data_IF_606024163287
#
_entry.id   IF_606024163287
#
_cell.length_a   1.000
_cell.length_b   1.000
_cell.length_c   1.000
_cell.angle_alpha   90.00
_cell.angle_beta   90.00
_cell.angle_gamma   90.00
#
_symmetry.space_group_name_H-M   'P 1'
#
loop_
_entity.id
_entity.type
_entity.pdbx_description
1 polymer ?
#
# COMPACT_ATOMS: atom_id res chain seq x y z
N UNK A 1 -30.76 30.73 -11.78
CA UNK A 1 -30.16 29.33 -11.46
C UNK A 1 -30.60 29.00 -9.97
N UNK A 2 -31.37 28.21 -10.05
CA UNK A 2 -32.45 27.71 -8.86
C UNK A 2 -31.13 26.45 -7.75
N UNK A 3 -29.60 26.61 -7.50
CA UNK A 3 -28.89 25.77 -6.93
C UNK A 3 -29.00 26.10 -5.76
N UNK A 4 -29.25 24.73 -4.62
CA UNK A 4 -29.36 25.17 -3.61
C UNK A 4 -28.28 24.24 -2.99
N UNK A 5 -27.39 24.96 -1.26
CA UNK A 5 -26.57 24.43 -0.77
C UNK A 5 -26.86 23.73 -0.11
N UNK A 6 -27.40 22.13 0.36
CA UNK A 6 -27.28 21.55 1.20
C UNK A 6 -25.64 21.20 2.04
N UNK A 7 -25.79 20.77 3.13
CA UNK A 7 -24.98 20.20 4.31
C UNK A 7 -24.13 18.85 3.09
N UNK A 8 -25.66 17.83 2.82
CA UNK A 8 -25.09 16.72 2.06
C UNK A 8 -24.21 17.04 0.56
N UNK A 9 -25.00 18.03 -0.20
CA UNK A 9 -24.55 18.55 -1.30
C UNK A 9 -22.85 19.18 -1.03
N UNK A 10 -22.49 19.81 -0.04
CA UNK A 10 -21.48 20.43 0.43
C UNK A 10 -20.12 18.91 0.70
N UNK A 11 -20.31 18.17 1.79
CA UNK A 11 -19.71 17.23 1.70
C UNK A 11 -19.47 16.34 0.47
N UNK A 12 -20.51 15.94 -0.39
CA UNK A 12 -20.29 15.25 -1.79
C UNK A 12 -19.34 15.91 -2.60
N UNK A 13 -19.16 17.58 -2.51
CA UNK A 13 -18.24 18.54 -3.42
C UNK A 13 -17.43 18.74 -2.89
N UNK A 14 -16.81 19.01 -1.54
CA UNK A 14 -15.39 19.18 -1.21
C UNK A 14 -14.57 17.17 -1.32
N UNK A 15 -15.57 16.53 -0.63
CA UNK A 15 -15.16 15.08 -0.91
C UNK A 15 -14.86 14.86 -2.55
N UNK A 16 -15.13 15.13 -3.71
CA UNK A 16 -14.42 15.18 -5.16
C UNK A 16 -13.60 16.24 -5.60
N UNK A 17 -13.47 17.17 -4.84
CA UNK A 17 -12.02 18.07 -4.60
C UNK A 17 -10.88 17.38 -3.86
N UNK A 18 -10.80 16.64 -2.93
CA UNK A 18 -10.34 16.31 -1.82
C UNK A 18 -9.62 14.73 -2.28
N UNK A 19 -10.71 13.89 -3.33
CA UNK A 19 -10.21 12.90 -4.70
C UNK A 19 -9.09 13.28 -5.55
N UNK A 20 -9.50 14.92 -5.93
CA UNK A 20 -8.94 15.49 -7.08
C UNK A 20 -7.69 15.65 -6.49
N UNK A 21 -7.53 16.52 -5.44
CA UNK A 21 -5.90 17.00 -4.79
C UNK A 21 -5.27 15.68 -4.49
N UNK A 22 -5.74 14.66 -3.95
CA UNK A 22 -5.41 13.35 -3.81
C UNK A 22 -4.72 12.65 -4.99
N UNK A 23 -5.25 12.86 -5.98
CA UNK A 23 -4.81 12.41 -7.57
C UNK A 23 -3.66 13.33 -7.64
N UNK A 24 -3.48 14.79 -7.85
CA UNK A 24 -2.24 15.63 -7.36
C UNK A 24 -1.44 15.24 -7.09
N UNK A 25 -1.60 14.76 -6.04
CA UNK A 25 -0.45 14.18 -4.83
C UNK A 25 0.53 12.84 -5.47
N UNK A 26 -0.70 11.82 -5.61
CA UNK A 26 -0.10 10.72 -6.37
C UNK A 26 0.51 10.76 -7.81
N UNK A 27 0.05 12.33 -8.66
CA UNK A 27 1.12 12.10 -9.87
C UNK A 27 2.37 12.76 -9.48
N UNK A 28 2.78 13.71 -8.27
CA UNK A 28 3.90 14.48 -7.61
C UNK A 28 4.60 13.62 -7.50
N UNK A 29 4.00 12.67 -6.71
CA UNK A 29 4.73 11.52 -5.81
C UNK A 29 5.51 10.89 -7.14
N UNK A 30 4.39 10.01 -8.36
CA UNK A 30 5.30 9.09 -9.29
C UNK A 30 5.96 9.92 -10.05
N UNK A 31 6.18 11.30 -10.26
CA UNK A 31 7.02 12.61 -10.91
C UNK A 31 8.46 12.99 -9.69
N UNK A 32 8.41 12.25 -8.92
CA UNK A 32 9.42 11.82 -7.86
C UNK A 32 9.71 13.77 -7.74
N UNK A 33 8.65 14.41 -7.24
CA UNK A 33 8.23 15.38 -6.76
C UNK A 33 7.75 15.62 -5.34
N UNK A 34 8.77 15.51 -4.10
CA UNK A 34 8.02 15.20 -2.80
C UNK A 34 7.52 16.60 -2.18
N UNK A 35 8.31 17.94 -2.11
CA UNK A 35 7.61 18.81 -2.25
C UNK A 35 6.22 19.11 -2.53
N UNK A 36 5.75 18.88 -3.63
CA UNK A 36 4.03 18.74 -4.25
C UNK A 36 3.82 18.31 -3.96
N UNK A 37 4.05 16.70 -3.62
CA UNK A 37 3.36 15.40 -3.08
C UNK A 37 2.87 16.13 -1.51
N UNK A 38 3.84 16.70 -0.64
CA UNK A 38 3.33 16.61 0.55
C UNK A 38 2.61 17.77 0.41
N UNK A 39 2.66 19.27 -0.24
CA UNK A 39 1.61 20.01 -0.26
C UNK A 39 -0.04 19.64 -0.81
N UNK A 40 0.16 18.73 -1.64
CA UNK A 40 -1.38 18.77 -1.91
C UNK A 40 -1.65 17.55 -0.82
N UNK A 41 -1.39 16.51 -0.08
CA UNK A 41 -1.27 15.84 0.77
C UNK A 41 -2.12 16.80 2.07
N UNK A 42 -1.46 17.96 2.59
CA UNK A 42 -1.77 19.17 3.36
C UNK A 42 -2.82 19.73 2.82
N UNK A 43 -3.56 19.70 1.67
CA UNK A 43 -4.70 20.52 0.99
C UNK A 43 -5.32 19.71 1.51
N UNK A 44 -4.87 18.52 0.71
CA UNK A 44 -6.39 17.08 0.76
C UNK A 44 -6.77 16.75 2.87
N UNK A 45 -5.87 17.02 3.13
CA UNK A 45 -5.88 16.99 4.77
C UNK A 45 -7.32 17.90 5.29
N UNK A 46 -6.83 19.06 5.21
CA UNK A 46 -7.45 19.97 5.63
C UNK A 46 -9.25 19.92 5.02
N UNK A 47 -9.44 19.62 4.02
CA UNK A 47 -10.53 19.43 3.08
C UNK A 47 -10.91 18.17 3.45
N UNK A 48 -10.52 17.15 3.89
CA UNK A 48 -11.30 16.06 4.62
C UNK A 48 -11.86 16.38 5.88
N UNK A 49 -10.80 16.99 6.64
CA UNK A 49 -10.62 17.19 8.14
C UNK A 49 -12.50 18.31 8.11
N UNK A 50 -12.05 19.23 7.30
CA UNK A 50 -13.32 20.28 7.47
C UNK A 50 -14.72 19.65 6.77
N UNK A 51 -14.57 18.52 6.40
CA UNK A 51 -16.00 17.41 6.05
C UNK A 51 -16.38 15.96 7.02
N UNK A 52 -15.57 16.30 8.12
CA UNK A 52 -14.97 14.84 8.83
C UNK A 52 -15.23 13.71 8.29
N UNK A 53 -14.63 13.27 7.28
CA UNK A 53 -14.31 12.49 6.55
C UNK A 53 -13.10 11.60 6.44
N UNK A 54 -13.36 10.55 7.43
CA UNK A 54 -12.40 9.39 7.87
C UNK A 54 -11.53 8.63 7.24
N UNK A 55 -12.72 8.35 6.29
CA UNK A 55 -12.11 7.45 5.22
C UNK A 55 -10.99 8.35 4.12
N UNK A 56 -11.00 9.62 3.83
CA UNK A 56 -10.03 10.58 3.06
C UNK A 56 -8.85 11.00 3.96
N UNK A 57 -8.87 11.18 5.18
CA UNK A 57 -8.13 11.65 6.06
C UNK A 57 -7.63 10.17 6.31
N UNK A 58 -7.59 9.16 6.41
CA UNK A 58 -6.87 7.68 6.51
C UNK A 58 -6.29 7.92 5.02
N UNK A 59 -6.78 7.54 3.87
CA UNK A 59 -6.30 8.05 2.50
C UNK A 59 -4.90 8.44 2.65
N UNK A 60 -5.58 9.46 2.93
CA UNK A 60 -3.79 10.99 3.05
C UNK A 60 -3.13 9.93 4.03
N UNK A 61 -3.33 10.29 5.14
CA UNK A 61 -2.07 8.95 6.18
C UNK A 61 -1.24 8.15 5.45
N UNK A 62 -2.14 7.67 4.45
CA UNK A 62 -1.61 6.24 3.80
C UNK A 62 -0.39 6.76 2.91
N UNK A 63 -0.91 7.82 2.00
CA UNK A 63 0.02 8.63 1.00
C UNK A 63 1.20 9.09 1.62
N UNK A 64 0.61 9.54 2.60
CA UNK A 64 2.11 10.42 3.44
C UNK A 64 3.17 9.38 4.00
N UNK A 65 2.68 8.03 4.18
CA UNK A 65 3.04 7.08 5.02
C UNK A 65 4.40 6.55 3.52
N UNK A 66 3.91 6.66 2.37
CA UNK A 66 4.61 6.09 1.19
C UNK A 66 5.42 6.93 0.73
N UNK A 67 4.64 8.79 1.10
CA UNK A 67 6.15 10.09 0.44
C UNK A 67 7.06 9.57 1.78
N UNK A 68 7.16 9.43 3.00
CA UNK A 68 8.20 9.04 4.07
C UNK A 68 8.88 8.29 3.43
N UNK A 69 8.44 6.30 3.13
CA UNK A 69 9.55 5.72 2.74
C UNK A 69 10.56 6.24 1.82
N UNK A 70 10.07 6.96 0.70
CA UNK A 70 10.90 7.84 -0.54
C UNK A 70 11.89 8.72 -0.16
N UNK A 71 11.68 9.23 1.38
CA UNK A 71 12.53 10.34 1.64
C UNK A 71 13.29 9.60 2.78
N UNK A 72 13.61 8.25 3.04
CA UNK A 72 14.60 7.36 3.99
C UNK A 72 13.80 7.22 5.31
N UNK A 73 12.87 7.73 6.24
CA UNK A 73 12.48 8.17 7.29
C UNK A 73 11.03 7.01 7.68
N UNK A 74 12.06 5.89 8.00
CA UNK A 74 11.28 4.78 8.92
C UNK A 74 10.75 5.12 9.68
N UNK A 75 10.70 6.05 11.01
CA UNK A 75 9.80 6.60 11.73
C UNK A 75 8.76 6.97 11.37
N UNK A 76 8.83 7.55 10.24
CA UNK A 76 7.76 8.80 10.20
C UNK A 76 7.18 7.93 9.35
N UNK A 77 7.52 6.72 8.15
CA UNK A 77 6.57 6.08 7.99
C UNK A 77 5.98 5.36 8.66
N UNK A 78 5.92 4.97 9.57
CA UNK A 78 5.58 4.10 11.08
C UNK A 78 3.97 5.19 11.55
N UNK A 79 4.70 6.19 11.83
CA UNK A 79 3.84 7.28 12.70
C UNK A 79 2.89 8.22 11.87
N UNK A 80 2.99 8.02 10.19
CA UNK A 80 1.62 7.90 9.55
C UNK A 80 1.21 6.78 9.35
N UNK A 81 1.25 5.37 9.19
CA UNK A 81 1.26 4.28 9.09
C UNK A 81 -0.06 4.14 10.46
N UNK A 82 0.20 4.13 11.62
CA UNK A 82 -0.26 4.41 12.83
C UNK A 82 -1.71 5.00 12.55
N UNK A 83 -1.04 6.74 12.18
CA UNK A 83 -2.32 8.00 12.19
C UNK A 83 -3.45 7.24 11.42
N UNK A 84 -2.76 6.75 10.24
CA UNK A 84 -3.87 6.18 9.12
C UNK A 84 -4.89 5.27 9.63
N UNK A 85 -4.05 4.23 10.81
CA UNK A 85 -5.29 2.83 11.50
C UNK A 85 -6.10 4.04 12.93
N UNK A 86 -5.36 5.04 13.09
CA UNK A 86 -6.45 5.95 13.90
C UNK A 86 -7.71 6.25 13.08
N UNK A 87 -7.34 7.11 12.24
CA UNK A 87 -8.05 8.03 11.87
C UNK A 87 -9.45 7.02 10.95
N UNK A 88 -8.99 5.95 10.72
CA UNK A 88 -10.14 4.75 10.00
C UNK A 88 -11.04 4.37 11.28
N UNK A 89 -10.98 4.40 12.33
CA UNK A 89 -12.22 3.79 13.44
C UNK A 89 -13.65 5.03 13.11
N UNK A 90 -13.90 4.05 12.52
CA UNK A 90 -15.82 4.27 11.83
C UNK A 90 -15.35 4.41 10.52
N UNK A 91 -14.56 4.16 10.00
CA UNK A 91 -15.04 4.37 8.28
C UNK A 91 -15.15 2.78 7.84
N UNK A 92 -15.52 2.89 6.34
CA UNK A 92 -16.04 1.85 5.90
C UNK A 92 -14.69 0.14 6.40
N UNK A 93 -15.11 -0.78 6.00
CA UNK A 93 -14.17 -1.65 6.71
C UNK A 93 -13.45 -2.37 5.96
N UNK A 94 -13.49 -2.18 4.44
CA UNK A 94 -12.31 -2.03 3.36
C UNK A 94 -11.12 -0.96 3.69
N UNK A 95 -11.48 0.26 4.30
CA UNK A 95 -10.82 1.28 4.68
C UNK A 95 -9.74 0.94 6.06
N UNK A 96 -10.53 0.44 6.71
CA UNK A 96 -9.52 -0.68 7.76
C UNK A 96 -8.69 -1.42 7.50
N UNK A 97 -9.23 -2.09 6.93
CA UNK A 97 -8.26 -3.02 6.36
C UNK A 97 -7.42 -2.86 5.35
N UNK A 98 -7.20 -1.64 4.28
CA UNK A 98 -5.94 -0.87 3.75
C UNK A 98 -5.10 -0.09 4.97
N UNK A 99 -5.78 0.25 5.93
CA UNK A 99 -4.58 0.81 6.94
C UNK A 99 -4.01 0.06 7.61
N UNK A 100 -4.55 -1.27 8.06
CA UNK A 100 -4.03 -2.11 8.88
C UNK A 100 -3.13 -3.11 7.95
N UNK A 101 -2.86 -3.61 6.78
CA UNK A 101 -2.07 -3.79 5.75
C UNK A 101 -0.53 -2.63 5.42
N UNK A 102 -1.60 -1.46 5.42
CA UNK A 102 -0.18 -0.61 5.55
C UNK A 102 0.55 -0.39 6.92
N UNK A 103 -0.12 -0.22 8.52
CA UNK A 103 1.04 -0.28 9.07
C UNK A 103 1.71 -1.72 8.97
N UNK A 104 0.90 -3.17 8.77
CA UNK A 104 1.92 -4.07 8.87
C UNK A 104 3.35 -3.48 7.91
N UNK A 105 3.35 -2.99 6.81
CA UNK A 105 4.54 -2.76 5.89
C UNK A 105 5.07 -1.68 6.74
N UNK A 106 4.94 -1.02 7.90
CA UNK A 106 5.58 0.12 8.28
C UNK A 106 6.17 -0.65 9.30
N UNK A 107 5.94 -1.96 10.00
CA UNK A 107 5.86 -2.47 11.15
C UNK A 107 7.12 -3.23 10.58
N UNK A 108 7.29 -3.89 9.36
CA UNK A 108 8.08 -4.58 8.84
C UNK A 108 9.14 -3.94 8.41
N UNK A 109 9.91 -2.59 7.79
CA UNK A 109 10.47 -1.60 7.96
C UNK A 109 11.29 -1.23 9.18
N UNK A 110 10.12 -1.13 10.24
CA UNK A 110 11.00 -1.00 11.70
C UNK A 110 11.57 -2.00 12.36
N UNK A 111 11.57 -3.25 12.05
CA UNK A 111 12.07 -4.20 12.51
C UNK A 111 10.93 -5.16 13.56
N UNK A 112 9.73 -4.59 13.44
CA UNK A 112 8.68 -5.41 14.49
C UNK A 112 8.04 -6.30 13.95
N UNK A 113 8.75 -7.57 13.81
CA UNK A 113 7.96 -8.93 13.55
C UNK A 113 6.52 -9.12 14.22
N UNK A 114 6.64 -9.17 15.71
CA UNK A 114 5.34 -9.19 16.16
C UNK A 114 4.13 -8.63 15.55
N UNK A 115 4.37 -7.29 15.38
CA UNK A 115 3.73 -6.09 15.05
C UNK A 115 2.81 -6.49 13.60
N UNK A 116 4.09 -6.76 13.01
CA UNK A 116 3.59 -7.06 11.30
C UNK A 116 2.52 -8.24 11.64
N UNK A 117 2.47 -9.48 11.97
CA UNK A 117 1.69 -10.61 11.98
C UNK A 117 0.09 -10.15 12.82
N UNK A 118 0.36 -9.29 13.91
CA UNK A 118 -0.84 -8.79 14.75
C UNK A 118 -1.69 -7.70 13.38
N UNK A 119 -0.74 -6.84 12.86
CA UNK A 119 -1.56 -5.54 11.91
C UNK A 119 -2.17 -6.85 10.37
N UNK A 120 -1.91 -7.97 9.99
CA UNK A 120 -1.95 -8.78 8.72
C UNK A 120 -3.47 -9.52 9.23
N UNK A 121 -3.48 -9.88 10.57
CA UNK A 121 -4.17 -10.41 11.28
C UNK A 121 -5.80 -9.54 11.11
N UNK A 122 -5.46 -8.24 11.48
CA UNK A 122 -6.18 -7.54 11.70
C UNK A 122 -6.98 -6.81 10.07
N UNK A 123 -6.15 -6.55 9.38
CA UNK A 123 -6.30 -6.46 8.30
C UNK A 123 -6.99 -7.67 7.35
N UNK A 124 -7.17 -8.62 7.38
CA UNK A 124 -7.69 -9.87 6.66
C UNK A 124 -8.60 -9.66 7.89
N UNK A 125 -8.97 -9.36 9.10
CA UNK A 125 -10.51 -9.55 9.63
C UNK A 125 -11.28 -8.51 9.28
N UNK A 126 -11.14 -7.23 9.30
CA UNK A 126 -11.93 -5.63 8.19
C UNK A 126 -12.16 -6.31 6.65
N UNK A 127 -11.11 -6.97 6.10
CA UNK A 127 -11.47 -7.51 4.33
C UNK A 127 -12.50 -8.21 4.59
N UNK A 128 -12.55 -9.48 5.26
CA UNK A 128 -13.97 -10.03 5.50
C UNK A 128 -15.09 -9.18 5.48
N UNK A 129 -15.09 -8.61 6.68
CA UNK A 129 -15.97 -7.95 7.05
C UNK A 129 -16.99 -6.77 5.68
N UNK A 130 -15.71 -6.47 4.79
CA UNK A 130 -15.57 -5.61 3.80
C UNK A 130 -16.45 -6.25 2.73
N UNK A 131 -16.71 -7.56 2.59
CA UNK A 131 -17.35 -8.35 1.51
C UNK A 131 -19.21 -8.13 2.10
N UNK A 132 -19.45 -8.08 2.62
CA UNK A 132 -20.45 -7.92 3.11
C UNK A 132 -21.56 -6.11 2.70
N UNK A 133 -20.13 -5.06 2.16
CA UNK A 133 -20.58 -3.77 2.16
C UNK A 133 -19.52 -3.33 1.04
N UNK A 134 -20.05 -2.25 0.06
CA UNK A 134 -19.37 -1.93 -1.24
C UNK A 134 -18.08 -0.75 -0.33
N UNK A 135 -17.13 -0.89 -1.61
CA UNK A 135 -16.06 0.33 -0.54
C UNK A 135 -16.76 1.80 -1.34
N UNK A 136 -15.42 2.42 -0.84
CA UNK A 136 -15.32 3.73 -1.39
C UNK A 136 -14.77 3.17 -3.11
N UNK A 137 -15.44 3.88 -3.64
CA UNK A 137 -14.45 3.76 -5.54
C UNK A 137 -12.72 3.71 -5.31
N UNK A 138 -12.49 4.78 -5.02
CA UNK A 138 -10.88 4.59 -4.53
C UNK A 138 -10.05 3.66 -3.85
N UNK A 139 -10.88 2.68 -3.74
CA UNK A 139 -10.52 1.59 -3.27
C UNK A 139 -10.65 0.30 -4.51
N UNK A 140 -11.46 0.25 -5.48
CA UNK A 140 -11.78 -0.67 -5.98
C UNK A 140 -11.02 -1.81 -6.72
N UNK A 141 -9.80 -1.21 -6.47
CA UNK A 141 -8.23 -2.21 -7.20
C UNK A 141 -7.88 -2.84 -5.36
N UNK A 142 -7.95 -2.62 -4.52
CA UNK A 142 -7.92 -3.21 -3.41
C UNK A 142 -8.87 -4.70 -2.53
N UNK A 143 -8.64 -5.44 -3.70
CA UNK A 143 -8.77 -6.57 -3.52
C UNK A 143 -7.79 -7.66 -2.82
N UNK A 144 -8.27 -8.87 -2.49
CA UNK A 144 -7.86 -10.08 -1.92
C UNK A 144 -6.43 -9.80 -2.21
N UNK A 145 -6.24 -10.59 -3.57
CA UNK A 145 -5.25 -10.76 -4.33
C UNK A 145 -3.94 -9.52 -3.46
N UNK A 146 -4.41 -8.46 -3.77
CA UNK A 146 -3.76 -6.87 -3.72
C UNK A 146 -3.22 -7.10 -1.84
N UNK A 147 -4.14 -7.30 -1.13
CA UNK A 147 -4.08 -7.34 0.54
C UNK A 147 -3.27 -8.55 0.35
N UNK A 148 -3.01 -9.81 0.26
CA UNK A 148 -2.39 -10.57 0.41
C UNK A 148 -1.03 -10.78 0.21
N UNK A 149 -1.07 -10.03 -1.22
CA UNK A 149 0.69 -9.35 -2.01
C UNK A 149 1.39 -8.55 -0.84
N UNK A 150 0.35 -7.12 -0.40
CA UNK A 150 1.17 -6.69 0.51
C UNK A 150 1.16 -7.23 1.99
N UNK A 151 0.79 -8.21 2.16
CA UNK A 151 1.10 -9.22 3.76
C UNK A 151 2.02 -10.05 3.07
N UNK A 152 2.41 -10.54 2.18
CA UNK A 152 3.63 -11.50 1.96
C UNK A 152 4.45 -10.23 1.76
N UNK A 153 4.72 -9.43 1.24
CA UNK A 153 5.94 -8.55 1.55
C UNK A 153 6.49 -8.13 2.46
N UNK A 154 5.00 -7.78 3.38
CA UNK A 154 5.12 -7.25 4.99
C UNK A 154 6.11 -8.33 5.85
N UNK A 155 5.56 -9.66 5.31
CA UNK A 155 6.42 -10.83 6.27
C UNK A 155 7.12 -10.82 5.56
N UNK A 156 7.84 -10.95 4.29
CA UNK A 156 9.41 -10.93 3.74
C UNK A 156 10.51 -9.99 4.42
N UNK A 157 9.55 -8.42 4.28
CA UNK A 157 10.52 -7.76 5.15
C UNK A 157 10.98 -7.89 6.26
N UNK A 158 9.94 -8.88 6.93
CA UNK A 158 10.17 -9.01 8.07
C UNK A 158 11.06 -10.00 8.95
N UNK A 159 11.13 -10.82 7.89
CA UNK A 159 11.84 -12.34 7.89
C UNK A 159 11.28 -13.52 8.09
N UNK A 160 9.75 -12.94 7.97
CA UNK A 160 8.80 -14.15 8.54
C UNK A 160 8.65 -15.04 6.82
N UNK A 161 9.56 -16.01 6.67
CA UNK A 161 9.31 -16.38 5.32
C UNK A 161 8.22 -17.79 5.25
N UNK A 162 7.42 -18.18 6.11
CA UNK A 162 6.52 -19.47 6.07
C UNK A 162 5.49 -18.63 6.14
N UNK A 163 5.03 -17.75 6.66
CA UNK A 163 3.80 -16.71 6.95
C UNK A 163 4.20 -15.75 5.25
N UNK A 164 4.83 -15.40 4.65
CA UNK A 164 4.86 -15.01 3.63
C UNK A 164 5.11 -15.53 2.40
N UNK A 165 5.18 -16.99 2.41
CA UNK A 165 5.10 -17.71 1.51
C UNK A 165 3.39 -18.30 1.30
N UNK A 166 3.03 -18.41 2.27
CA UNK A 166 1.27 -18.49 2.48
C UNK A 166 0.73 -17.17 2.02
N UNK A 167 1.16 -16.18 2.33
CA UNK A 167 0.42 -14.84 2.01
C UNK A 167 0.39 -14.95 0.44
N UNK A 168 1.94 -15.06 -0.06
CA UNK A 168 2.24 -15.38 -1.51
C UNK A 168 1.45 -15.89 -2.57
N UNK A 169 1.06 -17.48 -2.08
CA UNK A 169 0.72 -18.59 -2.79
C UNK A 169 -1.28 -18.08 -2.37
N UNK A 170 -2.01 -17.17 -1.61
CA UNK A 170 -3.02 -17.08 -1.65
C UNK A 170 -2.83 -15.61 -2.92
N UNK A 171 -2.60 -14.72 -2.68
CA UNK A 171 -2.37 -14.05 -3.93
C UNK A 171 -2.00 -14.40 -4.93
N UNK A 172 -1.01 -15.20 -5.74
CA UNK A 172 -0.51 -15.78 -6.62
C UNK A 172 -1.92 -16.87 -7.49
N UNK A 173 -3.06 -17.30 -6.38
CA UNK A 173 -4.03 -18.18 -6.78
C UNK A 173 -4.85 -17.46 -7.75
N UNK A 174 -5.19 -16.04 -7.51
CA UNK A 174 -6.14 -14.85 -7.82
C UNK A 174 -5.89 -14.60 -9.26
N UNK A 175 -6.39 -14.37 -10.08
CA UNK A 175 -5.96 -13.76 -11.81
C UNK A 175 -5.64 -12.36 -11.37
N UNK A 176 -4.75 -11.92 -12.30
CA UNK A 176 -4.37 -10.35 -12.33
C UNK A 176 -4.20 -9.90 -13.86
N UNK A 177 -4.52 -8.71 -14.29
CA UNK A 177 -4.65 -7.85 -15.50
C UNK A 177 -3.61 -6.71 -15.23
N UNK A 178 -2.84 -6.70 -14.33
CA UNK A 178 -2.13 -5.64 -13.28
C UNK A 178 -0.62 -6.37 -13.57
N UNK A 179 -0.39 -5.96 -14.65
CA UNK A 179 1.56 -7.14 -14.78
C UNK A 179 2.46 -6.02 -13.76
N UNK A 180 2.62 -4.99 -13.61
CA UNK A 180 3.11 -4.47 -12.04
C UNK A 180 3.15 -5.37 -11.05
N UNK A 181 1.82 -5.58 -10.81
CA UNK A 181 1.91 -5.95 -9.54
C UNK A 181 2.35 -7.58 -9.06
N UNK A 182 1.74 -8.16 -10.57
CA UNK A 182 2.71 -9.58 -10.69
C UNK A 182 4.15 -9.21 -10.85
N UNK A 183 4.69 -8.73 -11.24
CA UNK A 183 6.43 -8.41 -10.91
C UNK A 183 6.63 -8.10 -9.62
N UNK A 184 5.93 -7.16 -8.87
CA UNK A 184 6.17 -7.03 -7.15
C UNK A 184 6.08 -8.41 -6.49
N UNK A 185 4.90 -8.94 -7.13
CA UNK A 185 4.74 -10.53 -6.12
C UNK A 185 5.93 -11.65 -7.14
N UNK A 186 6.70 -11.31 -7.80
CA UNK A 186 8.19 -12.24 -8.08
C UNK A 186 9.16 -11.90 -7.16
N UNK A 187 9.08 -10.27 -7.24
CA UNK A 187 10.21 -9.68 -6.48
C UNK A 187 10.22 -10.55 -4.78
N UNK A 188 8.93 -10.41 -4.35
CA UNK A 188 8.50 -11.01 -2.99
C UNK A 188 9.01 -12.39 -2.92
N UNK A 189 8.57 -12.96 -3.58
CA UNK A 189 8.86 -14.39 -3.97
C UNK A 189 10.13 -14.97 -3.97
N UNK A 190 11.03 -14.14 -4.43
CA UNK A 190 12.45 -14.40 -4.96
C UNK A 190 13.48 -13.85 -3.59
N UNK A 191 13.15 -12.59 -2.73
CA UNK A 191 13.33 -12.42 -1.33
C UNK A 191 12.81 -14.03 -0.59
N UNK A 192 11.48 -14.16 -0.38
CA UNK A 192 11.26 -15.45 0.35
C UNK A 192 11.89 -17.01 0.43
N UNK A 193 12.52 -16.81 -1.06
CA UNK A 193 13.29 -18.49 -1.53
C UNK A 193 14.93 -17.77 -1.14
N UNK A 194 15.09 -16.30 -0.77
CA UNK A 194 16.57 -16.49 -0.25
C UNK A 194 16.49 -16.40 1.21
N UNK A 195 15.44 -16.49 1.90
CA UNK A 195 15.04 -16.22 3.34
C UNK A 195 15.38 -17.95 3.92
N UNK A 196 14.84 -19.05 2.99
CA UNK A 196 14.69 -20.04 2.76
C UNK A 196 15.58 -20.57 2.48
N UNK A 197 16.56 -19.98 2.38
CA UNK A 197 18.04 -20.48 1.34
C UNK A 197 18.01 -21.41 -0.42
N UNK A 198 16.78 -21.07 -1.24
CA UNK A 198 16.86 -21.77 -2.11
C UNK A 198 16.82 -20.99 -3.13
N UNK A 199 18.36 -21.04 -3.49
CA UNK A 199 19.13 -20.37 -4.43
C UNK A 199 18.36 -20.62 -5.50
N UNK A 200 17.43 -21.61 -6.35
CA UNK A 200 17.21 -22.04 -7.26
C UNK A 200 16.17 -21.39 -7.25
N UNK A 201 15.10 -21.20 -6.52
CA UNK A 201 13.81 -20.90 -6.45
C UNK A 201 14.03 -19.26 -7.00
N UNK A 202 15.12 -18.59 -5.79
CA UNK A 202 15.44 -17.08 -6.03
C UNK A 202 15.93 -16.73 -7.38
N UNK A 203 16.41 -17.71 -8.29
CA UNK A 203 17.07 -17.27 -9.51
C UNK A 203 16.10 -17.29 -10.00
N UNK A 204 14.91 -18.28 -10.88
CA UNK A 204 13.93 -18.63 -10.97
C UNK A 204 12.94 -17.49 -10.54
N UNK A 205 12.83 -17.15 -9.64
CA UNK A 205 11.68 -16.07 -9.41
C UNK A 205 12.39 -14.18 -9.93
N UNK A 206 13.51 -14.55 -9.90
CA UNK A 206 14.17 -12.98 -10.21
C UNK A 206 14.25 -12.91 -11.72
N UNK A 207 14.58 -14.06 -12.39
CA UNK A 207 14.16 -13.82 -13.71
C UNK A 207 12.75 -13.84 -14.40
N UNK A 208 12.28 -14.98 -13.84
CA UNK A 208 10.52 -14.20 -14.45
C UNK A 208 10.24 -12.77 -13.81
N UNK A 209 10.57 -12.27 -12.94
CA UNK A 209 10.56 -10.68 -12.54
C UNK A 209 10.94 -9.84 -13.65
N UNK A 210 12.66 -10.17 -14.03
CA UNK A 210 13.10 -9.71 -15.15
C UNK A 210 12.72 -9.43 -16.13
N UNK A 211 12.05 -10.81 -17.10
CA UNK A 211 11.26 -10.76 -18.23
C UNK A 211 10.11 -10.05 -18.15
N UNK A 212 9.16 -10.01 -17.16
CA UNK A 212 7.62 -9.66 -16.96
C UNK A 212 7.95 -8.17 -17.09
N UNK A 213 8.99 -7.61 -16.36
CA UNK A 213 9.63 -6.10 -16.47
C UNK A 213 9.47 -5.50 -17.49
N UNK A 214 10.42 -6.16 -19.06
CA UNK A 214 10.74 -5.44 -19.86
C UNK A 214 10.11 -4.37 -20.77
N UNK A 215 8.38 -4.06 -20.83
CA UNK A 215 7.51 -3.79 -20.77
C UNK A 215 7.17 -2.43 -20.50
N UNK A 216 7.66 -2.76 -18.99
CA UNK A 216 7.07 -1.64 -17.92
C UNK A 216 8.21 -0.28 -17.76
N UNK A 217 7.37 0.83 -18.14
CA UNK A 217 8.22 2.35 -18.12
C UNK A 217 7.87 2.71 -16.49
N UNK A 218 8.84 1.86 -15.74
CA UNK A 218 8.52 2.16 -14.23
C UNK A 218 10.25 2.56 -13.46
N UNK A 219 10.55 3.21 -13.15
CA UNK A 219 12.38 3.68 -12.89
C UNK A 219 12.55 3.32 -11.70
N UNK A 220 10.88 3.08 -10.50
CA UNK A 220 11.13 2.16 -9.02
C UNK A 220 10.74 0.69 -9.20
N UNK A 221 10.39 0.25 -10.11
CA UNK A 221 10.56 -1.35 -10.08
C UNK A 221 11.76 -1.61 -11.09
N UNK A 222 13.20 -1.26 -12.02
CA UNK A 222 13.77 -1.28 -12.24
C UNK A 222 15.00 -0.89 -10.73
N UNK A 223 14.79 -0.10 -10.00
CA UNK A 223 15.83 0.17 -8.94
C UNK A 223 15.59 -1.22 -8.05
N UNK A 224 14.59 -1.52 -7.83
CA UNK A 224 13.91 -2.64 -6.97
C UNK A 224 14.53 -3.95 -7.71
N UNK A 225 14.72 -4.15 -8.72
CA UNK A 225 14.81 -5.66 -9.77
C UNK A 225 16.68 -5.13 -9.54
N UNK A 226 17.00 -4.01 -9.92
CA UNK A 226 18.58 -3.86 -9.73
C UNK A 226 19.04 -4.16 -8.40
N UNK A 227 18.33 -3.61 -7.40
CA UNK A 227 18.74 -4.22 -5.91
C UNK A 227 18.36 -5.91 -5.39
N UNK A 228 17.34 -6.09 -6.46
CA UNK A 228 17.06 -7.46 -6.33
C UNK A 228 18.26 -8.59 -6.77
N UNK A 229 19.10 -8.47 -8.46
CA UNK A 229 20.02 -8.68 -8.25
C UNK A 229 21.09 -8.45 -8.19
N UNK A 230 21.33 -7.49 -7.27
CA UNK A 230 22.59 -7.88 -6.38
C UNK A 230 22.95 -8.18 -5.23
N UNK A 231 21.44 -8.91 -4.81
CA UNK A 231 21.12 -10.01 -3.56
C UNK A 231 21.13 -8.93 -2.37
N UNK A 232 20.43 -7.80 -2.53
CA UNK A 232 19.97 -6.59 -1.52
C UNK A 232 18.94 -7.22 -1.26
N UNK A 233 18.59 -6.78 0.86
CA UNK A 233 17.62 -7.59 1.03
C UNK A 233 16.59 -6.09 0.68
N UNK A 234 15.21 -7.18 0.71
CA UNK A 234 14.13 -6.28 0.41
C UNK A 234 13.57 -5.13 1.44
N UNK A 235 13.67 -4.04 1.08
CA UNK A 235 13.26 -2.65 1.86
C UNK A 235 12.34 -1.48 1.54
N UNK A 236 11.96 -1.52 0.14
CA UNK A 236 10.94 -0.76 -0.60
C UNK A 236 9.82 -0.87 0.08
N UNK A 237 9.00 0.10 0.02
CA UNK A 237 7.63 0.80 0.64
C UNK A 237 6.99 0.85 -0.55
#
# INVERSE_FOLDING_TARGET
LNGSFSARTGRRLYGSVVDAVLAMASMAYDDQLPGLAQRYDLQAMRLAQAIGDRARITRVHIHQARLAATQGGQADVLAHARSAVLAAKGAPPLVRAYACVTEARAWALNGQADQVVAAVKRAREFFVRAQSSSGPAWLEWFDLRELEGQAAWAFAVAGLAEQGAQALKEASALPSDRTRDTVELMITEAELARLRGDSAEHTAAASRADQASQHLMSRRLSERLDHLNAGEPLRDF
#
